data_IF_557948081173
#
_entry.id   IF_557948081173
#
_cell.length_a   1.000
_cell.length_b   1.000
_cell.length_c   1.000
_cell.angle_alpha   90.00
_cell.angle_beta   90.00
_cell.angle_gamma   90.00
#
_symmetry.space_group_name_H-M   'P 1'
#
loop_
_entity.id
_entity.type
_entity.pdbx_description
1 polymer ?
#
# COMPACT_ATOMS: atom_id res chain seq x y z
N UNK A 1 17.56 6.61 7.77
CA UNK A 1 16.50 6.48 7.33
C UNK A 1 16.27 6.66 5.80
N UNK A 2 15.74 5.65 4.87
CA UNK A 2 15.34 5.82 3.72
C UNK A 2 13.91 5.90 3.98
N UNK A 3 13.43 6.58 2.84
CA UNK A 3 12.17 6.35 2.20
C UNK A 3 12.00 5.78 0.91
N UNK A 4 11.17 4.63 0.84
CA UNK A 4 10.48 3.79 -0.19
C UNK A 4 9.23 3.95 -0.78
N UNK A 5 8.84 4.69 -1.53
CA UNK A 5 7.84 5.09 -2.05
C UNK A 5 7.05 4.15 -2.92
N UNK A 6 6.04 3.39 -2.58
CA UNK A 6 5.07 2.41 -2.99
C UNK A 6 3.92 2.26 -2.86
N UNK A 7 2.97 1.93 -3.94
CA UNK A 7 1.34 2.12 -3.46
C UNK A 7 0.63 0.79 -3.43
N UNK A 8 1.29 -0.27 -3.99
CA UNK A 8 0.95 -1.38 -4.37
C UNK A 8 1.99 -2.63 -4.46
N UNK A 9 1.38 -3.81 -4.31
CA UNK A 9 2.46 -4.72 -4.81
C UNK A 9 2.46 -5.53 -6.42
N UNK A 10 3.49 -5.94 -6.83
CA UNK A 10 4.10 -6.11 -7.73
C UNK A 10 3.48 -5.58 -8.74
N UNK A 11 2.67 -6.33 -9.70
CA UNK A 11 2.17 -5.74 -10.93
C UNK A 11 1.49 -4.26 -10.99
N UNK A 12 0.49 -4.19 -9.92
CA UNK A 12 0.14 -3.47 -9.32
C UNK A 12 0.62 -1.95 -9.16
N UNK A 13 1.57 -2.15 -8.29
CA UNK A 13 2.73 -1.50 -8.45
C UNK A 13 3.39 -0.10 -9.51
N UNK A 14 3.72 -1.72 -10.34
CA UNK A 14 4.14 -1.16 -11.44
C UNK A 14 3.42 -0.73 -12.26
N UNK A 15 2.37 -0.56 -12.77
CA UNK A 15 1.05 0.15 -13.25
C UNK A 15 1.06 1.12 -12.53
N UNK A 16 0.84 1.54 -11.59
CA UNK A 16 0.55 2.74 -11.07
C UNK A 16 1.99 3.49 -10.73
N UNK A 17 3.25 3.38 -11.04
CA UNK A 17 4.71 3.18 -11.34
C UNK A 17 5.22 3.72 -12.36
N UNK A 18 4.82 4.33 -13.47
CA UNK A 18 5.83 3.70 -14.59
C UNK A 18 7.35 3.71 -14.56
N UNK A 19 8.08 2.71 -15.24
CA UNK A 19 9.26 2.38 -15.03
C UNK A 19 9.76 1.92 -13.59
N UNK A 20 9.20 1.19 -12.43
CA UNK A 20 9.25 0.99 -11.64
C UNK A 20 9.35 -0.43 -11.68
N UNK A 21 10.54 -1.47 -11.48
CA UNK A 21 10.48 -2.50 -11.47
C UNK A 21 10.42 -2.94 -9.96
N UNK A 22 9.15 -3.57 -9.74
CA UNK A 22 9.06 -4.16 -8.19
C UNK A 22 9.95 -4.60 -7.65
N UNK A 23 10.50 -6.11 -8.50
CA UNK A 23 11.41 -6.83 -7.87
C UNK A 23 12.45 -6.50 -7.43
N UNK A 24 13.34 -5.53 -8.58
CA UNK A 24 14.58 -5.21 -7.97
C UNK A 24 14.47 -3.54 -7.37
N UNK A 25 13.56 -3.11 -6.52
CA UNK A 25 13.16 -2.34 -5.68
C UNK A 25 12.90 -2.91 -4.41
N UNK A 26 12.17 -3.88 -4.42
CA UNK A 26 12.74 -4.84 -3.41
C UNK A 26 14.07 -5.08 -2.91
N UNK A 27 14.59 -6.53 -3.81
CA UNK A 27 15.80 -6.73 -3.48
C UNK A 27 17.26 -5.13 -3.36
N UNK A 28 16.85 -4.08 -3.85
CA UNK A 28 17.14 -3.03 -3.05
C UNK A 28 17.31 -3.08 -1.86
N UNK A 29 15.66 -2.88 -1.41
CA UNK A 29 15.15 -2.96 0.09
C UNK A 29 16.33 -3.82 1.28
N UNK A 30 16.17 -4.97 0.57
CA UNK A 30 16.68 -6.29 0.87
C UNK A 30 18.17 -5.92 1.42
N UNK A 31 18.99 -5.66 0.50
CA UNK A 31 20.62 -5.13 -0.22
C UNK A 31 21.07 -4.06 1.03
N UNK A 32 19.97 -3.21 0.82
CA UNK A 32 19.95 -1.70 1.74
C UNK A 32 20.40 -2.76 3.44
N UNK A 33 18.99 -2.94 3.92
CA UNK A 33 18.83 -3.34 4.69
C UNK A 33 20.37 -4.55 5.43
N UNK A 34 20.88 -5.37 4.39
CA UNK A 34 21.83 -6.30 4.96
C UNK A 34 23.20 -5.97 5.25
N UNK A 35 23.44 -4.88 4.26
CA UNK A 35 24.88 -4.16 4.21
C UNK A 35 25.23 -2.76 4.97
N UNK A 36 23.90 -2.70 5.36
CA UNK A 36 24.28 -1.20 6.31
C UNK A 36 24.08 -1.49 8.30
N UNK A 37 25.08 -1.15 9.16
CA UNK A 37 24.95 -1.49 10.41
C UNK A 37 24.07 -1.14 10.99
N UNK A 38 23.28 -1.72 11.79
CA UNK A 38 22.44 -1.82 12.70
C UNK A 38 21.57 -0.60 12.72
N UNK A 39 21.77 0.49 12.83
CA UNK A 39 21.18 2.28 12.89
C UNK A 39 20.50 2.24 11.62
N UNK A 40 20.41 1.62 10.47
CA UNK A 40 19.43 1.92 9.24
C UNK A 40 18.33 1.16 9.34
N UNK A 41 17.37 2.09 8.51
CA UNK A 41 15.80 1.94 8.35
C UNK A 41 15.48 2.20 7.23
N UNK A 42 14.11 1.35 7.07
CA UNK A 42 13.29 1.55 5.57
C UNK A 42 12.24 2.27 6.17
N UNK A 43 11.68 3.35 5.53
CA UNK A 43 10.20 3.73 6.08
C UNK A 43 9.54 3.46 4.20
N UNK A 44 8.57 2.54 4.48
CA UNK A 44 7.56 2.84 3.32
C UNK A 44 6.65 3.93 3.37
N UNK A 45 6.46 5.18 2.46
CA UNK A 45 5.37 5.87 2.03
C UNK A 45 4.54 4.82 1.28
N UNK A 46 3.21 4.36 1.53
CA UNK A 46 2.04 4.23 1.08
C UNK A 46 1.09 4.98 0.69
N UNK A 47 1.09 5.93 -0.56
CA UNK A 47 0.07 6.25 -0.95
C UNK A 47 -1.66 5.65 -1.27
N UNK A 48 -2.07 6.24 -0.27
CA UNK A 48 -3.30 5.10 -0.09
C UNK A 48 -4.36 5.28 -0.92
N UNK A 49 -4.89 4.72 -2.00
CA UNK A 49 -5.70 5.56 -3.26
C UNK A 49 -6.36 4.16 -3.76
N UNK A 50 -7.78 3.91 -4.59
CA UNK A 50 -8.35 3.31 -5.30
C UNK A 50 -7.54 2.05 -5.68
N UNK A 51 -6.54 2.36 -6.17
CA UNK A 51 -6.09 1.05 -6.64
C UNK A 51 -4.93 0.43 -6.19
N UNK A 52 -4.54 0.71 -4.63
CA UNK A 52 -3.68 0.11 -3.83
C UNK A 52 -4.71 -0.74 -2.94
N UNK A 53 -5.86 -0.66 -2.66
CA UNK A 53 -6.66 -1.61 -1.81
C UNK A 53 -6.33 -3.01 -2.44
N UNK A 54 -6.35 -3.77 -3.14
CA UNK A 54 -6.71 -4.50 -4.33
C UNK A 54 -5.33 -5.47 -3.46
N UNK A 55 -4.02 -5.00 -3.27
CA UNK A 55 -2.89 -5.73 -3.33
C UNK A 55 -1.70 -5.09 -1.85
N UNK A 56 -3.09 -4.42 -1.07
CA UNK A 56 -2.36 -4.04 0.34
C UNK A 56 -1.89 -4.88 1.44
N UNK A 57 -2.71 -6.12 1.07
CA UNK A 57 -3.08 -7.16 2.06
C UNK A 57 -1.41 -8.06 1.52
N UNK A 58 -0.64 -7.86 0.12
CA UNK A 58 0.20 -8.67 -0.04
C UNK A 58 1.40 -7.42 0.19
N UNK A 59 1.28 -6.25 0.26
CA UNK A 59 2.29 -5.13 0.50
C UNK A 59 2.53 -5.79 2.04
N UNK A 60 1.68 -5.70 2.70
CA UNK A 60 1.59 -5.49 4.82
C UNK A 60 3.01 -7.20 4.57
N UNK A 61 2.44 -7.93 4.31
CA UNK A 61 2.59 -9.35 4.34
C UNK A 61 4.64 -9.13 3.76
N UNK A 62 4.69 -8.59 2.80
CA UNK A 62 6.55 -8.57 2.39
C UNK A 62 6.79 -7.46 3.37
N UNK A 63 6.34 -6.20 4.03
CA UNK A 63 6.82 -5.57 5.21
C UNK A 63 6.88 -6.43 6.17
N UNK A 64 5.92 -7.41 7.01
CA UNK A 64 6.31 -7.94 8.22
C UNK A 64 7.33 -9.09 7.69
N UNK A 65 7.58 -9.65 6.55
CA UNK A 65 8.90 -10.53 5.98
C UNK A 65 9.74 -9.84 6.14
N UNK A 66 9.88 -8.35 5.73
CA UNK A 66 11.22 -7.77 5.61
C UNK A 66 11.70 -7.65 7.29
N UNK A 67 10.65 -7.48 8.18
CA UNK A 67 10.54 -6.87 10.11
C UNK A 67 11.36 -8.52 10.27
N UNK A 68 10.87 -9.53 9.97
CA UNK A 68 11.58 -11.04 10.79
C UNK A 68 13.22 -10.77 9.70
N UNK A 69 12.94 -10.82 8.97
CA UNK A 69 14.73 -10.85 8.37
C UNK A 69 15.47 -9.83 9.07
N UNK A 70 15.57 -8.61 8.98
CA UNK A 70 16.29 -7.64 9.85
C UNK A 70 16.19 -6.77 10.73
N UNK A 71 14.92 -7.17 11.82
CA UNK A 71 14.59 -6.61 12.96
C UNK A 71 14.87 -7.31 14.02
N UNK A 72 16.20 -7.79 14.33
CA UNK A 72 17.01 -8.38 15.14
C UNK A 72 16.98 -8.00 16.76
N UNK A 73 17.56 -6.76 16.80
CA UNK A 73 17.75 -5.76 18.01
C UNK A 73 16.45 -4.79 17.91
N UNK A 74 15.90 -3.85 16.97
CA UNK A 74 15.06 -2.93 17.05
C UNK A 74 14.31 -2.91 16.08
N UNK A 75 13.38 -2.29 15.77
CA UNK A 75 12.42 -2.37 14.51
C UNK A 75 13.14 -1.66 13.54
N UNK A 76 13.63 -2.48 12.32
CA UNK A 76 14.22 -1.36 10.86
C UNK A 76 13.41 -1.28 9.84
N UNK A 77 11.76 -1.95 9.69
CA UNK A 77 11.07 -1.42 8.54
C UNK A 77 9.97 -0.67 9.46
N UNK A 78 9.53 -0.08 8.67
CA UNK A 78 8.22 0.94 8.66
C UNK A 78 7.73 1.36 7.48
N UNK A 79 6.35 1.61 8.10
CA UNK A 79 5.50 2.22 6.71
C UNK A 79 4.96 3.10 7.41
N UNK A 80 4.31 4.09 6.24
CA UNK A 80 3.47 5.01 6.75
C UNK A 80 1.93 5.07 5.06
N UNK A 81 1.18 5.10 5.60
CA UNK A 81 -0.30 4.94 4.66
C UNK A 81 -1.04 6.12 4.76
N UNK A 82 -0.37 7.51 4.17
CA UNK A 82 -1.34 8.54 3.98
C UNK A 82 -2.19 8.84 2.85
N UNK A 83 -3.44 9.02 2.79
CA UNK A 83 -5.18 8.92 2.07
C UNK A 83 -4.40 10.13 0.79
N UNK A 84 -4.59 9.33 -0.63
CA UNK A 84 -4.81 10.71 -1.71
C UNK A 84 -5.65 11.28 -1.59
N UNK A 85 -5.41 12.53 -1.53
CA UNK A 85 -6.60 13.58 -1.57
C UNK A 85 -6.99 13.89 -2.89
N UNK A 86 -5.97 14.18 -3.60
CA UNK A 86 -6.22 14.61 -5.16
C UNK A 86 -5.07 14.32 -6.17
N UNK A 87 -6.35 13.55 -7.32
CA UNK A 87 -7.21 14.03 -8.01
C UNK A 87 -8.15 13.06 -7.22
N UNK A 88 -9.54 13.74 -7.36
CA UNK A 88 -10.37 13.16 -6.28
C UNK A 88 -11.08 11.63 -6.86
N UNK A 89 -10.61 11.34 -8.57
CA UNK A 89 -10.88 10.41 -8.91
C UNK A 89 -10.59 8.94 -8.97
N UNK A 90 -8.93 9.58 -8.23
CA UNK A 90 -8.17 8.55 -7.16
C UNK A 90 -8.16 8.06 -6.15
N UNK A 91 -8.88 8.90 -5.03
CA UNK A 91 -9.48 8.22 -3.93
C UNK A 91 -10.01 7.20 -3.54
N UNK A 92 -9.87 6.66 -2.35
CA UNK A 92 -10.20 4.86 -1.81
C UNK A 92 -12.07 5.53 -1.84
N UNK A 93 -12.54 6.50 -1.68
CA UNK A 93 -13.63 7.23 -1.34
C UNK A 93 -14.64 6.93 -2.35
N UNK A 94 -14.34 6.79 -3.87
CA UNK A 94 -14.77 6.42 -4.92
C UNK A 94 -15.10 5.04 -5.29
N UNK A 95 -14.58 4.11 -4.43
CA UNK A 95 -14.97 2.41 -4.66
C UNK A 95 -16.29 2.42 -3.97
N UNK A 96 -16.70 1.54 -4.71
CA UNK A 96 -18.45 0.47 -3.70
C UNK A 96 -17.58 0.21 -2.53
N UNK A 97 -18.82 0.59 -1.56
CA UNK A 97 -18.72 -0.07 -0.06
C UNK A 97 -18.16 -1.86 -0.04
N UNK A 98 -18.57 -2.43 -1.41
CA UNK A 98 -17.96 -3.69 -0.54
C UNK A 98 -16.17 -4.14 -0.61
N UNK A 99 -15.05 -2.91 -1.50
CA UNK A 99 -13.87 -2.55 -1.08
C UNK A 99 -13.53 -2.39 0.50
N UNK A 100 -14.61 -1.95 1.08
CA UNK A 100 -14.31 -1.63 2.68
C UNK A 100 -13.90 -2.87 3.69
N UNK A 101 -14.51 -4.16 3.01
CA UNK A 101 -14.37 -5.28 3.64
C UNK A 101 -12.64 -6.19 3.08
N UNK A 102 -12.40 -5.51 2.38
CA UNK A 102 -11.07 -5.85 2.20
C UNK A 102 -9.85 -5.18 2.89
N UNK A 103 -10.19 -3.97 3.08
CA UNK A 103 -9.43 -2.83 3.81
C UNK A 103 -9.72 -3.67 5.74
N UNK A 104 -10.97 -3.92 5.92
CA UNK A 104 -11.24 -4.02 7.23
C UNK A 104 -10.40 -5.87 7.62
N UNK A 105 -10.15 -6.37 6.60
CA UNK A 105 -9.47 -7.91 6.36
C UNK A 105 -7.70 -7.25 6.79
N UNK A 106 -7.72 -6.03 5.91
CA UNK A 106 -6.28 -6.03 6.44
C UNK A 106 -5.84 -5.50 7.95
N UNK A 107 -6.82 -5.00 8.21
CA UNK A 107 -6.64 -4.01 9.79
C UNK A 107 -7.10 -5.49 10.53
N UNK A 108 -7.72 -6.02 10.19
CA UNK A 108 -7.39 -8.02 11.21
C UNK A 108 -6.27 -8.41 11.04
N UNK A 109 -5.90 -8.88 9.91
CA UNK A 109 -4.62 -9.40 9.52
C UNK A 109 -3.38 -8.50 10.62
N UNK A 110 -3.56 -7.36 10.68
CA UNK A 110 -2.47 -6.82 11.25
C UNK A 110 -2.53 -6.35 12.66
N UNK A 111 -4.11 -7.09 13.24
CA UNK A 111 -3.95 -6.96 14.66
C UNK A 111 -3.56 -8.67 14.96
N UNK A 112 -3.96 -9.41 14.38
CA UNK A 112 -3.63 -10.85 14.47
C UNK A 112 -2.00 -10.80 14.52
N UNK A 113 -1.39 -10.19 13.76
CA UNK A 113 0.29 -9.83 13.79
C UNK A 113 0.93 -8.45 14.79
N UNK A 114 -0.11 -8.47 15.74
CA UNK A 114 0.48 -7.21 16.63
C UNK A 114 0.31 -8.11 18.30
N UNK A 115 1.08 -7.01 19.12
CA UNK A 115 1.47 -7.97 20.35
C UNK A 115 2.88 -7.88 20.93
N UNK A 116 3.15 -7.24 22.32
CA UNK A 116 4.61 -7.09 22.44
C UNK A 116 4.99 -8.60 22.92
N UNK A 117 4.32 -9.64 22.91
CA UNK A 117 4.86 -11.15 23.61
C UNK A 117 5.00 -11.13 22.06
N UNK A 118 5.10 -10.87 20.93
CA UNK A 118 5.53 -11.56 19.86
C UNK A 118 6.83 -10.53 19.19
N UNK A 119 7.12 -9.86 19.95
CA UNK A 119 8.31 -9.60 19.78
C UNK A 119 8.59 -8.37 18.34
N UNK A 120 9.46 -8.10 17.59
CA UNK A 120 9.58 -6.83 16.92
C UNK A 120 9.22 -7.30 15.60
N UNK A 121 8.97 -8.24 15.55
CA UNK A 121 8.23 -8.54 13.95
C UNK A 121 6.45 -8.93 13.85
N UNK A 122 6.31 -7.50 14.64
CA UNK A 122 4.41 -6.84 14.80
C UNK A 122 3.94 -5.52 13.89
N UNK A 123 3.33 -5.99 13.81
CA UNK A 123 2.54 -4.14 12.86
C UNK A 123 2.42 -3.39 14.73
N UNK A 124 2.71 -2.38 14.96
CA UNK A 124 2.45 -1.47 16.10
C UNK A 124 1.09 -0.93 15.97
N UNK A 125 0.58 -0.24 16.76
CA UNK A 125 -0.78 -0.28 17.49
C UNK A 125 -0.96 1.37 16.46
N UNK A 126 0.37 2.62 16.46
CA UNK A 126 0.03 3.30 15.65
C UNK A 126 -0.38 2.96 14.39
N UNK A 127 0.53 1.87 13.53
CA UNK A 127 0.35 1.90 12.44
C UNK A 127 -1.33 1.04 12.16
N UNK A 128 -2.01 0.52 13.23
CA UNK A 128 -3.42 -0.28 13.33
C UNK A 128 -3.86 1.30 13.22
N UNK A 129 -4.06 1.99 14.15
CA UNK A 129 -4.80 3.22 14.30
C UNK A 129 -4.68 4.14 13.12
N UNK A 130 -3.97 4.25 12.03
CA UNK A 130 -3.94 4.61 10.85
C UNK A 130 -4.73 3.94 9.68
N UNK A 131 -4.90 2.88 9.93
CA UNK A 131 -5.89 2.14 8.92
C UNK A 131 -6.63 2.64 9.35
N UNK A 132 -7.37 2.54 10.44
CA UNK A 132 -8.81 2.54 11.03
C UNK A 132 -8.77 4.33 10.97
N UNK A 133 -8.26 4.81 10.83
CA UNK A 133 -8.53 5.82 10.57
C UNK A 133 -8.95 6.52 8.90
N UNK A 134 -8.25 5.58 8.45
CA UNK A 134 -8.59 5.57 7.07
C UNK A 134 -10.00 5.21 6.47
N UNK A 135 -10.07 3.77 7.23
CA UNK A 135 -11.52 3.51 6.93
C UNK A 135 -12.88 4.26 6.99
N UNK A 136 -12.43 4.89 8.34
CA UNK A 136 -13.53 5.79 9.25
C UNK A 136 -13.74 7.31 8.54
N UNK A 137 -12.49 7.52 7.73
CA UNK A 137 -12.82 8.64 6.66
C UNK A 137 -13.42 8.40 5.48
N UNK A 138 -13.08 6.72 4.96
CA UNK A 138 -13.49 6.43 3.53
C UNK A 138 -15.36 6.05 3.77
N UNK A 139 -15.62 5.83 5.26
CA UNK A 139 -17.32 5.31 5.75
C UNK A 139 -17.76 6.60 5.51
N UNK A 140 -17.11 7.68 5.73
CA UNK A 140 -17.88 8.94 5.59
C UNK A 140 -18.02 9.93 4.78
N UNK A 141 -16.95 9.72 4.27
CA UNK A 141 -17.00 10.00 2.73
C UNK A 141 -16.79 9.45 1.45
N UNK A 142 -17.67 8.63 1.48
CA UNK A 142 -18.33 7.50 0.72
C UNK A 142 -18.59 8.16 -0.88
N UNK A 143 -18.03 8.46 -1.76
CA UNK A 143 -18.62 9.14 -2.74
C UNK A 143 -18.63 8.63 -4.22
N UNK A 144 -19.49 8.65 -4.48
CA UNK A 144 -20.03 7.49 -5.77
C UNK A 144 -20.28 8.80 -6.88
N UNK A 145 -19.56 9.84 -7.26
CA UNK A 145 -19.60 10.98 -7.74
C UNK A 145 -19.58 9.94 -9.78
N UNK A 146 -20.34 10.51 -10.42
CA UNK A 146 -20.02 9.84 -11.44
C UNK A 146 -19.45 10.86 -12.88
N UNK A 147 -19.18 12.14 -11.86
CA UNK A 147 -17.89 12.33 -13.37
C UNK A 147 -16.67 12.05 -12.62
N UNK A 148 -16.46 11.61 -11.28
CA UNK A 148 -15.19 11.24 -11.19
C UNK A 148 -14.94 9.61 -11.69
N UNK A 149 -16.13 8.67 -11.85
CA UNK A 149 -15.97 7.51 -12.04
C UNK A 149 -15.70 7.90 -13.56
N UNK A 150 -15.98 8.74 -14.34
CA UNK A 150 -15.83 9.09 -16.11
C UNK A 150 -14.33 9.60 -16.01
N UNK A 151 -14.07 10.18 -15.20
CA UNK A 151 -12.29 10.96 -14.91
C UNK A 151 -11.43 9.98 -14.57
N UNK A 152 -11.97 8.93 -14.18
CA UNK A 152 -11.14 7.98 -13.43
C UNK A 152 -10.42 6.99 -15.05
N UNK A 153 -11.48 6.67 -15.87
CA UNK A 153 -11.65 6.07 -16.72
C UNK A 153 -10.57 6.43 -18.18
N UNK A 154 -11.39 8.10 -18.16
CA UNK A 154 -10.96 8.88 -19.15
C UNK A 154 -8.94 8.76 -18.83
N UNK A 155 -8.70 9.20 -17.89
CA UNK A 155 -7.26 8.97 -17.68
C UNK A 155 -6.49 7.28 -17.54
N UNK A 156 -6.98 6.23 -17.28
CA UNK A 156 -6.31 5.16 -17.35
C UNK A 156 -6.35 4.39 -19.24
N UNK A 157 -7.64 4.74 -19.60
CA UNK A 157 -7.52 4.63 -20.77
C UNK A 157 -6.39 5.13 -21.54
N UNK A 158 -6.49 6.21 -21.26
CA UNK A 158 -5.11 7.45 -21.90
C UNK A 158 -3.69 6.72 -21.67
N UNK A 159 -3.69 6.37 -20.24
CA UNK A 159 -2.63 5.79 -19.84
C UNK A 159 -1.62 4.66 -20.08
N UNK A 160 -3.25 3.74 -21.23
CA UNK A 160 -2.85 2.53 -20.86
C UNK A 160 -2.50 2.67 -22.73
N UNK A 161 -3.10 3.84 -23.27
CA UNK A 161 -2.76 4.00 -24.79
C UNK A 161 -1.39 4.61 -25.08
N UNK A 162 -0.91 5.10 -24.19
CA UNK A 162 0.57 5.79 -23.90
C UNK A 162 1.60 4.84 -23.54
N UNK A 163 1.21 3.70 -22.66
CA UNK A 163 2.39 3.11 -21.90
C UNK A 163 2.22 1.35 -22.78
N UNK A 164 1.21 1.34 -23.02
CA UNK A 164 1.09 -0.14 -23.81
C UNK A 164 0.48 -1.06 -22.84
N UNK A 165 -0.05 -0.26 -22.06
CA UNK A 165 -0.67 -1.04 -20.46
C UNK A 165 -1.98 -1.24 -21.33
N UNK A 166 -2.46 -2.42 -19.76
CA UNK A 166 -3.75 -2.78 -19.77
C UNK A 166 -4.39 -3.22 -18.26
N UNK A 167 -5.53 -1.60 -18.07
CA UNK A 167 -5.75 -1.84 -16.76
C UNK A 167 -6.67 -3.09 -16.35
N UNK A 168 -7.79 -3.61 -16.92
CA UNK A 168 -8.68 -4.81 -17.06
C UNK A 168 -7.25 -5.90 -16.42
N UNK A 169 -6.37 -6.07 -17.31
CA UNK A 169 -5.30 -7.41 -16.98
C UNK A 169 -4.87 -7.35 -15.60
N UNK A 170 -4.56 -5.64 -14.97
CA UNK A 170 -3.72 -5.83 -13.58
C UNK A 170 -4.48 -5.52 -12.61
N UNK A 171 -5.73 -5.33 -13.15
CA UNK A 171 -6.81 -4.76 -11.97
C UNK A 171 -8.13 -5.42 -12.58
N UNK A 172 -7.88 -7.23 -12.41
CA UNK A 172 -9.04 -7.81 -13.40
C UNK A 172 -10.45 -7.73 -12.14
N UNK A 173 -10.26 -7.23 -10.77
CA UNK A 173 -11.17 -7.05 -9.56
C UNK A 173 -12.20 -5.88 -9.84
N UNK A 174 -11.35 -5.17 -10.82
CA UNK A 174 -12.21 -3.40 -10.40
C UNK A 174 -12.68 -2.93 -12.09
#
# INVERSE_FOLDING_TARGET
MQFVSVDAWGKKAEYIRNGLNFNYMMDNVDEFLDRIPVRNSVTFIITYNNLSVTSLDKLLEGILELRKRHSKTYQRVWFDIPLLRQPAWQQITLLPESYQAIHEANIEYMRENSGEEKGLHIFKDFEIQKMLRNLAYWRKNANASTQNKKNFYAFFNEHDRRRLTNFETVFPEM
#
